data_IF_787321432692
#
_entry.id   IF_787321432692
#
_cell.length_a   1.000
_cell.length_b   1.000
_cell.length_c   1.000
_cell.angle_alpha   90.00
_cell.angle_beta   90.00
_cell.angle_gamma   90.00
#
_symmetry.space_group_name_H-M   'P 1'
#
loop_
_entity.id
_entity.type
_entity.pdbx_description
1 polymer ?
#
# COMPACT_ATOMS: atom_id res chain seq x y z
N UNK A 1 -21.66 -10.68 29.33
CA UNK A 1 -21.30 -11.07 28.00
C UNK A 1 -20.43 -10.16 27.44
N UNK A 2 -19.08 -9.34 27.23
CA UNK A 2 -18.39 -8.40 26.69
C UNK A 2 -17.74 -9.07 25.26
N UNK A 3 -18.97 -8.63 24.50
CA UNK A 3 -18.79 -8.95 23.17
C UNK A 3 -17.29 -7.44 23.06
N UNK A 4 -16.30 -8.86 22.54
CA UNK A 4 -15.28 -7.90 22.10
C UNK A 4 -15.14 -7.68 20.73
N UNK A 5 -15.05 -6.70 19.95
CA UNK A 5 -15.00 -6.15 18.62
C UNK A 5 -13.49 -6.07 18.12
N UNK A 6 -13.04 -6.86 17.38
CA UNK A 6 -11.66 -7.41 16.70
C UNK A 6 -11.03 -5.51 15.88
N UNK A 7 -10.87 -4.58 16.11
CA UNK A 7 -10.53 -3.84 15.57
C UNK A 7 -9.10 -3.88 14.60
N UNK A 8 -8.50 -3.65 13.46
CA UNK A 8 -7.78 -3.21 12.47
C UNK A 8 -6.84 -2.39 13.64
N UNK A 9 -5.11 -3.09 13.13
CA UNK A 9 -4.17 -2.84 14.32
C UNK A 9 -4.07 -1.31 14.39
N UNK A 10 -4.08 -1.10 13.07
CA UNK A 10 -3.84 0.81 12.93
C UNK A 10 -5.09 1.50 13.11
N UNK A 11 -6.54 1.26 13.05
CA UNK A 11 -7.33 1.71 13.60
C UNK A 11 -7.62 1.83 14.95
N UNK A 12 -7.21 0.78 15.66
CA UNK A 12 -6.95 0.30 17.10
C UNK A 12 -5.60 1.54 17.68
N UNK A 13 -4.35 1.73 16.98
CA UNK A 13 -3.72 2.67 17.81
C UNK A 13 -4.28 4.18 16.87
N UNK A 14 -4.72 4.80 16.15
CA UNK A 14 -5.27 5.83 16.17
C UNK A 14 -6.47 6.24 16.76
N UNK A 15 -7.58 5.22 16.87
CA UNK A 15 -9.04 4.86 18.03
C UNK A 15 -8.34 5.32 19.27
N UNK A 16 -7.73 4.04 19.56
CA UNK A 16 -7.54 3.84 21.35
C UNK A 16 -6.27 4.20 21.98
N UNK A 17 -5.13 3.94 21.17
CA UNK A 17 -3.85 4.28 21.84
C UNK A 17 -4.01 5.63 21.61
N UNK A 18 -4.02 6.03 20.36
CA UNK A 18 -3.68 8.08 20.11
C UNK A 18 -4.79 8.71 20.49
N UNK A 19 -5.88 8.18 21.27
CA UNK A 19 -7.20 8.72 21.57
C UNK A 19 -8.19 9.34 20.56
N UNK A 20 -7.41 9.30 19.24
CA UNK A 20 -7.96 10.41 18.02
C UNK A 20 -9.68 10.59 18.07
N UNK A 21 -10.22 12.18 18.33
CA UNK A 21 -11.66 12.47 17.94
C UNK A 21 -12.05 13.22 17.69
N UNK A 22 -12.61 13.59 16.13
CA UNK A 22 -12.87 14.32 15.61
C UNK A 22 -12.27 15.00 14.58
N UNK A 23 -11.40 13.51 13.91
CA UNK A 23 -10.47 13.81 13.14
C UNK A 23 -10.79 13.60 11.32
N UNK A 24 -9.80 14.01 10.63
CA UNK A 24 -10.33 14.18 9.02
C UNK A 24 -9.29 12.34 8.50
N UNK A 25 -9.82 12.24 7.41
CA UNK A 25 -8.85 10.70 6.83
C UNK A 25 -7.70 11.45 6.10
N UNK A 26 -7.37 12.79 6.28
CA UNK A 26 -6.08 12.97 6.19
C UNK A 26 -5.22 12.57 7.05
N UNK A 27 -5.88 13.43 8.56
CA UNK A 27 -5.34 13.21 9.57
C UNK A 27 -4.79 11.93 10.25
N UNK A 28 -5.68 11.37 10.48
CA UNK A 28 -5.62 9.27 10.52
C UNK A 28 -4.33 9.17 9.87
N UNK A 29 -4.57 9.39 8.57
CA UNK A 29 -3.25 8.88 7.53
C UNK A 29 -1.82 9.53 7.93
N UNK A 30 -1.88 10.48 8.23
CA UNK A 30 -0.34 11.05 8.42
C UNK A 30 0.23 10.99 10.04
N UNK A 31 -0.66 10.90 10.60
CA UNK A 31 -0.55 10.03 11.81
C UNK A 31 -0.27 8.70 12.17
N UNK A 32 -0.67 7.65 10.74
CA UNK A 32 -0.42 6.47 10.73
C UNK A 32 1.11 6.34 9.59
N UNK A 33 1.24 7.21 9.04
CA UNK A 33 2.09 7.25 8.31
C UNK A 33 3.43 6.91 8.82
N UNK A 34 4.17 7.01 9.63
CA UNK A 34 5.30 7.00 10.40
C UNK A 34 5.52 6.01 10.94
N UNK A 35 4.72 4.93 11.37
CA UNK A 35 4.10 3.73 11.44
C UNK A 35 3.88 2.87 10.80
N UNK A 36 3.41 3.16 9.31
CA UNK A 36 3.05 2.26 8.56
C UNK A 36 3.67 2.33 7.10
N UNK A 37 5.20 3.82 6.70
CA UNK A 37 5.51 3.58 5.44
C UNK A 37 6.30 2.33 5.17
N UNK A 38 6.64 1.79 6.08
CA UNK A 38 7.32 0.37 5.86
C UNK A 38 6.79 -0.60 5.36
N UNK A 39 5.59 -0.30 5.26
CA UNK A 39 4.28 -1.99 4.98
C UNK A 39 3.24 -1.13 3.93
N UNK A 40 3.24 0.36 3.66
CA UNK A 40 1.85 0.60 2.84
C UNK A 40 2.02 1.99 1.67
N UNK A 41 2.46 2.18 0.45
CA UNK A 41 2.32 3.73 0.29
C UNK A 41 1.28 4.56 0.46
N UNK A 42 1.67 5.44 0.42
CA UNK A 42 0.64 6.62 0.73
C UNK A 42 -0.95 6.55 0.33
N UNK A 43 -1.13 6.05 -0.53
CA UNK A 43 -2.34 5.81 -1.71
C UNK A 43 -3.13 4.68 -1.22
N UNK A 44 -2.35 3.82 -0.95
CA UNK A 44 -2.81 2.61 -0.21
C UNK A 44 -3.13 2.29 1.10
N UNK A 45 -2.91 2.87 1.54
CA UNK A 45 -3.07 3.41 3.43
C UNK A 45 -4.27 4.24 3.24
N UNK A 46 -4.62 5.37 2.32
CA UNK A 46 -6.04 6.03 1.76
C UNK A 46 -7.00 5.08 1.71
N UNK A 47 -6.87 4.25 0.87
CA UNK A 47 -7.92 3.35 0.27
C UNK A 47 -7.87 2.37 1.75
N UNK A 48 -7.08 1.70 2.11
CA UNK A 48 -7.67 0.68 3.47
C UNK A 48 -8.30 1.61 4.26
N UNK A 49 -7.70 2.75 4.89
CA UNK A 49 -8.57 3.73 6.20
C UNK A 49 -9.92 3.81 5.20
N UNK A 50 -10.02 4.19 4.37
CA UNK A 50 -11.17 4.88 3.76
C UNK A 50 -12.74 3.57 3.74
N UNK A 51 -11.68 2.29 3.73
CA UNK A 51 -13.07 0.85 3.73
C UNK A 51 -13.38 0.95 5.02
N UNK A 52 -11.86 1.19 5.74
CA UNK A 52 -12.34 0.79 7.06
C UNK A 52 -13.44 1.53 8.36
N UNK A 53 -12.84 2.78 8.06
CA UNK A 53 -14.18 3.95 8.45
C UNK A 53 -15.30 4.06 7.55
N UNK A 54 -15.49 3.52 6.70
CA UNK A 54 -16.70 3.25 5.89
C UNK A 54 -17.22 2.06 6.87
N UNK A 55 -16.90 1.12 7.20
CA UNK A 55 -17.42 0.09 7.75
C UNK A 55 -18.07 0.36 9.31
N UNK A 56 -17.25 1.16 9.97
CA UNK A 56 -17.33 2.01 11.29
C UNK A 56 -18.49 2.56 11.07
N UNK A 57 -18.76 4.06 9.97
CA UNK A 57 -19.58 4.33 10.06
C UNK A 57 -21.05 3.36 9.59
N UNK A 58 -20.79 2.39 8.87
CA UNK A 58 -22.21 2.12 8.48
C UNK A 58 -22.80 0.83 9.69
N UNK A 59 -21.96 0.40 11.00
CA UNK A 59 -21.94 0.09 12.05
C UNK A 59 -22.43 0.84 13.36
N UNK A 60 -22.33 2.04 12.97
CA UNK A 60 -22.93 3.16 13.66
C UNK A 60 -21.53 3.43 14.96
N UNK A 61 -20.78 3.08 14.20
CA UNK A 61 -19.72 3.37 15.69
C UNK A 61 -18.56 4.47 15.73
N UNK A 62 -18.39 5.42 14.01
CA UNK A 62 -18.43 6.49 13.62
C UNK A 62 -19.76 7.31 13.46
N UNK A 63 -19.52 8.51 14.00
CA UNK A 63 -20.25 9.50 12.86
C UNK A 63 -19.70 10.45 12.31
N UNK A 64 -19.95 11.23 11.42
CA UNK A 64 -19.47 11.90 10.15
C UNK A 64 -20.28 13.40 10.36
N UNK A 65 -19.30 14.09 11.03
CA UNK A 65 -19.59 15.59 11.10
C UNK A 65 -19.70 16.38 10.46
N UNK A 66 -19.29 17.27 9.57
CA UNK A 66 -19.37 18.81 8.75
C UNK A 66 -18.79 19.84 9.55
N UNK A 67 -17.79 20.03 9.76
CA UNK A 67 -17.04 21.34 10.60
C UNK A 67 -17.95 22.42 9.87
N UNK A 68 -18.67 23.37 10.25
CA UNK A 68 -18.58 24.46 9.70
C UNK A 68 -17.71 26.03 9.16
N UNK A 69 -16.58 25.63 10.26
CA UNK A 69 -15.49 26.46 10.01
C UNK A 69 -14.53 25.69 9.04
N UNK A 70 -14.62 24.62 9.20
CA UNK A 70 -13.21 24.18 7.82
C UNK A 70 -13.78 23.88 6.84
N UNK A 71 -15.19 23.25 6.63
CA UNK A 71 -15.81 22.98 5.68
C UNK A 71 -15.81 21.28 5.32
N UNK A 72 -14.50 20.75 6.01
CA UNK A 72 -13.63 19.39 6.05
C UNK A 72 -14.45 18.37 6.71
N UNK A 73 -14.74 17.35 5.93
CA UNK A 73 -15.32 16.07 7.10
C UNK A 73 -14.61 15.45 7.98
N UNK A 74 -15.20 15.11 8.97
CA UNK A 74 -14.59 14.91 10.35
C UNK A 74 -15.54 13.38 10.78
N UNK A 75 -14.70 12.42 11.51
CA UNK A 75 -15.00 11.47 12.52
C UNK A 75 -15.12 11.81 13.56
N UNK A 76 -16.20 11.17 14.17
CA UNK A 76 -16.31 11.38 15.64
C UNK A 76 -16.12 10.02 16.25
N UNK A 77 -15.93 9.85 17.44
CA UNK A 77 -16.93 8.55 18.01
C UNK A 77 -18.04 8.92 18.61
N UNK A 78 -18.79 7.53 18.61
CA UNK A 78 -19.99 7.72 18.91
C UNK A 78 -20.21 6.82 20.12
N UNK A 79 -21.51 7.57 21.04
CA UNK A 79 -21.12 6.38 22.45
C UNK A 79 -21.33 5.36 22.20
N UNK A 80 -21.68 4.17 21.06
CA UNK A 80 -21.81 3.13 20.75
C UNK A 80 -20.70 2.21 20.72
N UNK A 81 -19.49 3.61 20.50
CA UNK A 81 -18.17 2.94 19.86
C UNK A 81 -17.44 2.99 21.76
N UNK A 82 -17.88 3.84 22.53
CA UNK A 82 -17.48 3.91 24.15
C UNK A 82 -17.43 3.00 24.90
N UNK A 83 -19.23 2.09 24.73
CA UNK A 83 -19.48 1.39 25.36
C UNK A 83 -18.97 -0.25 25.00
N UNK A 84 -18.09 -0.11 23.51
CA UNK A 84 -17.99 -1.56 22.81
C UNK A 84 -16.04 -1.54 23.82
N UNK A 85 -15.75 -2.67 24.40
CA UNK A 85 -14.46 -3.08 24.70
C UNK A 85 -13.84 -3.56 23.01
N UNK A 86 -12.89 -2.70 22.16
CA UNK A 86 -12.42 -3.13 20.94
C UNK A 86 -10.92 -3.57 21.61
N UNK A 87 -10.50 -4.42 21.07
CA UNK A 87 -9.49 -5.42 21.22
C UNK A 87 -8.78 -4.90 20.04
N UNK A 88 -7.36 -4.75 19.87
CA UNK A 88 -6.59 -5.13 19.24
C UNK A 88 -6.50 -6.15 18.07
N UNK A 89 -6.93 -6.27 16.87
CA UNK A 89 -6.81 -7.50 15.86
C UNK A 89 -5.93 -7.91 16.14
N UNK A 90 -5.08 -9.24 16.51
CA UNK A 90 -3.97 -9.70 16.79
C UNK A 90 -3.51 -10.21 15.37
N UNK A 91 -4.59 -10.40 14.60
CA UNK A 91 -4.44 -10.39 13.26
C UNK A 91 -5.46 -9.50 12.84
N UNK A 92 -5.31 -8.50 11.45
CA UNK A 92 -6.09 -8.02 10.31
C UNK A 92 -7.22 -8.94 9.86
N UNK A 93 -8.01 -9.50 10.70
CA UNK A 93 -8.93 -10.34 9.72
C UNK A 93 -9.79 -9.45 9.31
N UNK A 94 -9.87 -8.76 8.08
CA UNK A 94 -10.87 -8.24 7.05
C UNK A 94 -11.30 -10.26 6.93
N UNK A 95 -12.98 -10.36 7.33
CA UNK A 95 -13.88 -11.13 6.62
C UNK A 95 -13.55 -11.56 5.09
N UNK A 96 -13.19 -12.76 5.40
CA UNK A 96 -13.13 -12.99 3.77
C UNK A 96 -14.44 -13.56 3.33
N UNK A 97 -14.44 -13.26 2.29
CA UNK A 97 -15.42 -13.86 0.92
C UNK A 97 -14.86 -13.96 -0.14
N UNK A 98 -13.74 -13.89 -0.48
CA UNK A 98 -12.83 -13.78 -1.59
C UNK A 98 -11.53 -13.89 -1.63
N UNK A 99 -11.09 -14.93 -0.63
CA UNK A 99 -9.49 -15.17 -0.16
C UNK A 99 -9.59 -16.31 0.31
N UNK A 100 -9.99 -17.60 -0.17
CA UNK A 100 -9.55 -18.90 0.19
C UNK A 100 -8.00 -18.36 -1.17
N UNK A 101 -6.87 -18.62 -0.14
CA UNK A 101 -5.81 -18.99 -0.72
C UNK A 101 -4.67 -18.39 0.58
N UNK A 102 -3.98 -19.25 1.08
CA UNK A 102 -3.03 -19.06 1.85
C UNK A 102 -3.06 -18.40 3.10
N UNK A 103 -3.20 -19.33 3.71
CA UNK A 103 -2.26 -19.01 5.36
C UNK A 103 -1.05 -19.27 5.19
N UNK A 104 -0.48 -18.33 5.20
CA UNK A 104 0.95 -18.31 5.64
C UNK A 104 1.47 -16.88 6.28
N UNK A 105 1.76 -16.92 7.48
CA UNK A 105 2.09 -16.24 8.55
C UNK A 105 2.61 -14.71 7.70
N UNK A 106 1.94 -13.85 8.12
CA UNK A 106 2.55 -12.63 7.33
C UNK A 106 3.78 -12.29 7.43
N UNK A 107 4.62 -12.56 6.99
CA UNK A 107 6.05 -12.57 7.05
C UNK A 107 6.77 -11.18 6.37
N UNK A 108 6.92 -10.32 6.81
CA UNK A 108 7.19 -9.08 6.74
C UNK A 108 8.24 -8.60 5.61
N UNK A 109 9.19 -9.89 5.68
CA UNK A 109 10.78 -9.90 4.90
C UNK A 109 9.91 -10.41 3.55
N UNK A 110 8.95 -11.44 3.51
CA UNK A 110 8.29 -11.65 1.77
C UNK A 110 7.54 -10.62 1.63
N UNK A 111 7.01 -9.72 2.26
CA UNK A 111 6.29 -8.31 1.87
C UNK A 111 7.10 -7.49 1.73
N UNK A 112 8.61 -7.45 1.78
CA UNK A 112 9.14 -6.12 1.58
C UNK A 112 9.86 -6.84 0.56
N UNK A 113 10.04 -8.26 0.15
CA UNK A 113 10.61 -8.53 -1.05
C UNK A 113 9.60 -7.87 -2.40
N UNK A 114 8.59 -8.93 -1.79
CA UNK A 114 7.62 -8.37 -2.97
C UNK A 114 7.17 -7.23 -3.32
N UNK A 115 6.83 -6.26 -2.67
CA UNK A 115 6.83 -4.76 -3.01
C UNK A 115 8.18 -3.80 -3.77
N UNK A 116 9.77 -4.56 -3.78
CA UNK A 116 10.64 -4.41 -4.36
C UNK A 116 10.73 -5.11 -5.51
N UNK A 117 10.33 -6.22 -5.30
CA UNK A 117 10.22 -7.03 -7.09
C UNK A 117 9.30 -6.21 -7.66
N UNK A 118 8.03 -5.63 -7.08
CA UNK A 118 7.11 -5.05 -8.39
C UNK A 118 7.53 -3.70 -8.42
N UNK A 119 8.29 -3.02 -8.04
CA UNK A 119 9.02 -1.46 -7.96
C UNK A 119 10.04 -1.61 -9.41
N UNK A 120 10.54 -2.85 -9.38
CA UNK A 120 11.60 -3.42 -10.52
C UNK A 120 11.00 -3.59 -11.54
N UNK A 121 10.39 -4.39 -11.63
CA UNK A 121 9.44 -4.99 -12.49
C UNK A 121 8.86 -3.68 -13.45
N UNK A 122 7.95 -2.79 -12.45
CA UNK A 122 7.47 -1.46 -13.35
C UNK A 122 8.63 -0.64 -13.96
N UNK A 123 9.61 -0.46 -13.56
CA UNK A 123 10.76 0.06 -14.28
C UNK A 123 11.30 -0.31 -15.45
N UNK A 124 11.50 -1.63 -15.09
CA UNK A 124 11.96 -2.89 -16.36
C UNK A 124 10.73 -2.34 -17.64
N UNK A 125 9.52 -2.49 -17.49
CA UNK A 125 8.43 -1.96 -18.90
C UNK A 125 8.62 -0.56 -18.98
N UNK A 126 8.86 0.12 -18.20
CA UNK A 126 9.49 1.60 -18.45
C UNK A 126 10.53 1.27 -20.06
N UNK A 127 11.69 1.10 -19.18
CA UNK A 127 12.53 0.94 -19.38
C UNK A 127 12.70 -0.33 -21.42
N UNK A 128 12.20 -0.84 -21.14
CA UNK A 128 11.77 -1.71 -22.37
C UNK A 128 11.07 -1.14 -23.23
N UNK A 129 10.43 -0.14 -22.97
CA UNK A 129 9.39 1.06 -23.88
C UNK A 129 10.59 1.76 -24.57
N UNK A 130 11.40 2.31 -23.41
CA UNK A 130 12.62 3.43 -24.33
C UNK A 130 13.60 2.20 -25.43
N UNK A 131 13.92 1.64 -25.03
CA UNK A 131 14.34 0.18 -25.89
C UNK A 131 13.49 0.43 -27.36
N UNK A 132 12.58 0.26 -27.18
CA UNK A 132 11.54 -0.26 -28.56
C UNK A 132 11.83 1.00 -29.00
N UNK A 133 11.68 2.44 -28.69
CA UNK A 133 12.05 3.68 -29.17
C UNK A 133 12.95 3.29 -29.93
N UNK A 134 13.89 3.31 -29.33
CA UNK A 134 15.57 3.47 -29.81
C UNK A 134 15.57 2.43 -31.19
N UNK A 135 15.19 1.69 -30.48
CA UNK A 135 15.24 0.76 -31.58
C UNK A 135 14.58 1.06 -33.07
N UNK A 136 12.97 1.40 -33.18
CA UNK A 136 12.17 2.28 -34.35
C UNK A 136 13.53 3.27 -34.88
N UNK A 137 13.62 4.42 -33.53
CA UNK A 137 14.70 5.48 -34.26
C UNK A 137 15.76 4.61 -34.95
N UNK A 138 16.47 4.01 -34.76
CA UNK A 138 17.94 3.49 -35.21
C UNK A 138 17.74 2.74 -37.23
N UNK A 139 16.10 1.92 -37.18
CA UNK A 139 15.49 1.32 -38.66
C UNK A 139 15.04 2.64 -39.21
N UNK A 140 14.63 3.82 -38.58
CA UNK A 140 13.97 4.73 -39.62
C UNK A 140 14.66 6.20 -40.10
N UNK A 141 16.02 6.40 -39.26
CA UNK A 141 17.26 7.50 -39.33
C UNK A 141 18.12 6.90 -39.58
N UNK A 142 19.01 5.80 -39.92
CA UNK A 142 20.04 5.27 -39.85
C UNK A 142 21.08 6.46 -39.50
N UNK A 143 21.00 7.57 -39.95
CA UNK A 143 22.15 8.46 -39.71
C UNK A 143 22.16 9.40 -38.79
N UNK A 144 21.51 9.09 -37.79
CA UNK A 144 21.29 9.56 -36.54
C UNK A 144 22.32 8.14 -35.61
N UNK A 145 22.53 7.31 -36.02
CA UNK A 145 22.97 6.16 -35.52
C UNK A 145 24.19 6.07 -34.17
N UNK A 146 25.12 7.08 -34.80
CA UNK A 146 25.88 7.48 -33.50
C UNK A 146 25.56 7.92 -32.43
N UNK A 147 24.05 8.80 -32.40
CA UNK A 147 23.73 9.37 -31.18
C UNK A 147 22.83 8.77 -30.74
N UNK A 148 22.19 7.74 -30.89
CA UNK A 148 20.96 6.64 -30.70
C UNK A 148 21.39 5.46 -30.18
N UNK A 149 22.67 5.11 -30.98
CA UNK A 149 23.21 3.77 -30.12
C UNK A 149 23.82 3.75 -29.08
N UNK A 150 24.40 4.92 -28.81
CA UNK A 150 25.09 4.40 -26.77
C UNK A 150 23.40 4.74 -26.24
N UNK A 151 22.31 5.15 -25.97
CA UNK A 151 21.28 4.96 -25.67
C UNK A 151 20.52 3.69 -25.58
N UNK A 152 20.36 3.38 -26.95
CA UNK A 152 20.13 1.70 -26.91
C UNK A 152 21.04 1.13 -26.12
N UNK A 153 22.05 0.95 -25.98
CA UNK A 153 22.99 0.46 -25.80
C UNK A 153 22.55 0.44 -24.06
N UNK A 154 22.72 1.55 -23.57
CA UNK A 154 22.55 2.06 -22.07
C UNK A 154 21.61 1.22 -21.27
N UNK A 155 20.26 1.31 -22.38
CA UNK A 155 19.01 1.08 -21.93
C UNK A 155 18.56 -0.41 -21.81
N UNK A 156 19.77 -1.15 -23.09
CA UNK A 156 19.80 -2.64 -23.18
C UNK A 156 20.17 -3.21 -21.82
N UNK A 157 21.43 -2.45 -21.23
CA UNK A 157 22.36 -3.07 -20.20
C UNK A 157 21.64 -2.64 -19.13
N UNK A 158 20.88 -1.90 -18.79
CA UNK A 158 19.55 -0.96 -17.76
C UNK A 158 19.03 -2.81 -17.37
N UNK A 159 18.41 -2.50 -18.74
CA UNK A 159 17.20 -3.65 -18.88
C UNK A 159 17.86 -5.17 -18.02
N UNK A 160 18.61 -5.18 -18.37
CA UNK A 160 19.49 -6.78 -17.95
C UNK A 160 19.71 -6.97 -16.56
N UNK A 161 20.33 -5.50 -15.79
CA UNK A 161 20.21 -5.31 -14.82
C UNK A 161 19.17 -4.98 -13.92
N UNK A 162 18.18 -4.48 -14.05
CA UNK A 162 16.46 -4.71 -13.26
C UNK A 162 16.66 -6.59 -13.40
N UNK A 163 16.31 -7.16 -14.87
CA UNK A 163 15.59 -8.14 -14.67
C UNK A 163 17.13 -9.43 -13.64
N UNK A 164 18.42 -9.09 -13.66
CA UNK A 164 19.22 -9.74 -12.29
C UNK A 164 18.52 -9.40 -11.00
N UNK A 165 18.13 -7.98 -10.81
CA UNK A 165 17.44 -7.69 -9.29
C UNK A 165 15.94 -8.85 -9.38
N UNK A 166 15.32 -8.46 -10.47
CA UNK A 166 14.08 -9.34 -10.14
C UNK A 166 14.45 -10.38 -10.01
N UNK A 167 14.96 -11.30 -10.58
CA UNK A 167 15.58 -12.72 -10.48
C UNK A 167 16.29 -12.86 -9.21
N UNK A 168 16.72 -12.39 -8.38
CA UNK A 168 17.22 -12.43 -7.32
C UNK A 168 16.22 -12.05 -6.15
N UNK A 169 15.19 -11.29 -6.48
CA UNK A 169 14.09 -11.00 -5.00
C UNK A 169 13.30 -12.25 -5.34
N UNK A 170 13.03 -12.81 -6.30
CA UNK A 170 12.09 -14.11 -6.81
C UNK A 170 12.83 -15.41 -6.38
N UNK A 171 14.15 -15.47 -6.09
CA UNK A 171 14.62 -16.36 -5.12
C UNK A 171 14.38 -16.58 -4.27
N UNK A 172 14.75 -15.19 -3.06
CA UNK A 172 14.59 -14.45 -1.92
C UNK A 172 13.02 -15.06 -1.29
N UNK A 173 11.95 -14.44 -2.53
CA UNK A 173 10.66 -14.53 -1.93
C UNK A 173 10.07 -16.09 -2.26
N UNK A 174 11.03 -17.06 -3.13
CA UNK A 174 10.66 -18.60 -2.98
C UNK A 174 11.37 -19.36 -1.99
N UNK A 175 12.25 -18.93 -0.80
CA UNK A 175 13.20 -19.62 0.30
C UNK A 175 11.84 -20.29 1.24
N UNK A 176 12.32 -21.55 1.31
CA UNK A 176 11.51 -22.26 2.47
C UNK A 176 11.17 -21.22 3.86
N UNK A 177 9.80 -21.77 4.44
CA UNK A 177 9.51 -20.69 5.25
C UNK A 177 9.16 -22.04 6.74
#
# INVERSE_FOLDING_TARGET
MNRQIPLNKWLYKALIEKEMDGFSVLEIRNTLLPDTYMLFDREELRKLLYRQLYKLLACGFLEKRRDEVTRETRYFKTDAFRALQFVAAKRTQLSLAHAQLKNSEYNPFISHVSREKAQFEAELRIVLGEVDVYKRVLTTFPEQSALVEPLYEKSKDYSAELLGRINALSKLSALPQ
#
